data_IF_759309711583
#
_entry.id   IF_759309711583
#
_cell.length_a   1.000
_cell.length_b   1.000
_cell.length_c   1.000
_cell.angle_alpha   90.00
_cell.angle_beta   90.00
_cell.angle_gamma   90.00
#
_symmetry.space_group_name_H-M   'P 1'
#
loop_
_entity.id
_entity.type
_entity.pdbx_description
1 polymer ?
#
# COMPACT_ATOMS: atom_id res chain seq x y z
N UNK A 1 -11.56 -23.31 45.80
CA UNK A 1 -11.39 -23.38 44.69
C UNK A 1 -10.03 -23.78 44.27
N UNK A 2 -9.08 -24.46 43.83
CA UNK A 2 -7.50 -24.65 43.74
C UNK A 2 -7.26 -23.53 42.53
N UNK A 3 -6.51 -23.06 42.90
CA UNK A 3 -5.42 -22.24 41.90
C UNK A 3 -4.66 -22.91 40.49
N UNK A 4 -5.23 -22.43 39.48
CA UNK A 4 -4.59 -23.58 37.90
C UNK A 4 -3.72 -22.37 38.10
N UNK A 5 -2.27 -22.95 37.44
CA UNK A 5 -0.76 -22.39 37.49
C UNK A 5 -1.20 -22.57 35.71
N UNK A 6 0.06 -22.32 35.62
CA UNK A 6 0.66 -21.50 34.29
C UNK A 6 0.39 -22.59 33.24
N UNK A 7 1.29 -24.11 33.57
CA UNK A 7 0.95 -24.85 32.44
C UNK A 7 -0.07 -25.72 32.55
N UNK A 8 -1.03 -25.86 33.94
CA UNK A 8 -2.39 -26.38 33.45
C UNK A 8 -2.77 -25.57 32.64
N UNK A 9 -2.79 -24.51 32.83
CA UNK A 9 -3.78 -23.26 31.96
C UNK A 9 -3.57 -23.30 30.51
N UNK A 10 -1.84 -23.99 30.10
CA UNK A 10 -1.60 -24.09 28.90
C UNK A 10 -2.28 -25.62 28.23
N UNK A 11 -2.10 -26.17 28.90
CA UNK A 11 -2.17 -27.75 28.64
C UNK A 11 -4.22 -27.83 28.42
N UNK A 12 -5.02 -27.20 29.48
CA UNK A 12 -6.43 -27.01 29.26
C UNK A 12 -6.78 -26.07 27.54
N UNK A 13 -5.99 -24.93 27.38
CA UNK A 13 -5.93 -24.41 25.97
C UNK A 13 -6.04 -25.02 25.02
N UNK A 14 -4.56 -26.53 25.21
CA UNK A 14 -4.43 -27.04 24.19
C UNK A 14 -5.34 -27.88 23.59
N UNK A 15 -5.95 -28.29 24.87
CA UNK A 15 -6.88 -29.41 24.88
C UNK A 15 -8.39 -28.95 24.07
N UNK A 16 -8.83 -27.49 24.44
CA UNK A 16 -9.57 -27.09 24.10
C UNK A 16 -9.42 -26.31 22.38
N UNK A 17 -8.11 -26.16 21.80
CA UNK A 17 -8.46 -25.63 20.69
C UNK A 17 -8.25 -27.57 19.94
N UNK A 18 -7.55 -28.23 20.20
CA UNK A 18 -7.93 -29.80 19.77
C UNK A 18 -9.25 -30.25 19.43
N UNK A 19 -10.16 -30.09 21.02
CA UNK A 19 -11.89 -29.83 20.78
C UNK A 19 -12.53 -29.59 19.67
N UNK A 20 -11.99 -28.25 19.70
CA UNK A 20 -13.09 -27.11 18.81
C UNK A 20 -12.54 -27.10 17.69
N UNK A 21 -10.92 -27.02 17.03
CA UNK A 21 -10.74 -26.84 15.78
C UNK A 21 -11.58 -27.36 14.92
N UNK A 22 -11.87 -28.83 14.20
CA UNK A 22 -12.63 -29.46 13.33
C UNK A 22 -13.83 -28.62 13.37
N UNK A 23 -14.69 -27.94 14.82
CA UNK A 23 -15.71 -27.19 14.30
C UNK A 23 -15.60 -26.10 13.89
N UNK A 24 -14.01 -25.52 14.01
CA UNK A 24 -13.96 -23.85 13.67
C UNK A 24 -14.48 -23.50 12.24
N UNK A 25 -15.02 -22.29 11.90
CA UNK A 25 -15.47 -22.16 10.52
C UNK A 25 -14.20 -21.64 9.55
N UNK A 26 -14.48 -22.34 8.64
CA UNK A 26 -12.88 -21.28 7.37
C UNK A 26 -13.48 -20.21 7.40
N UNK A 27 -12.32 -19.21 7.33
CA UNK A 27 -12.38 -18.06 6.85
C UNK A 27 -11.31 -17.84 5.79
N UNK A 28 -11.82 -17.75 4.62
CA UNK A 28 -10.52 -18.08 3.10
C UNK A 28 -10.69 -16.66 2.91
N UNK A 29 -9.14 -16.22 1.94
CA UNK A 29 -8.95 -15.50 1.40
C UNK A 29 -7.60 -15.35 0.75
N UNK A 30 -7.56 -14.19 -0.21
CA UNK A 30 -6.97 -14.51 -1.82
C UNK A 30 -5.87 -13.30 -0.92
N UNK A 31 -4.96 -13.37 -1.67
CA UNK A 31 -3.79 -12.01 -2.11
C UNK A 31 -2.82 -12.40 -3.26
N UNK A 32 -3.64 -11.45 -4.10
CA UNK A 32 -3.21 -11.76 -5.71
C UNK A 32 -1.58 -10.96 -5.50
N UNK A 33 -0.86 -11.18 -6.83
CA UNK A 33 0.67 -10.50 -6.92
C UNK A 33 0.59 -10.93 -8.48
N UNK A 34 1.39 -9.32 -9.34
CA UNK A 34 1.94 -9.46 -10.58
C UNK A 34 2.98 -9.53 -10.12
N UNK A 35 3.59 -10.49 -11.14
CA UNK A 35 5.22 -10.34 -11.14
C UNK A 35 5.38 -10.16 -12.81
N UNK A 36 6.52 -8.56 -12.93
CA UNK A 36 6.68 -7.72 -13.98
C UNK A 36 8.47 -7.91 -14.40
N UNK A 37 8.58 -8.75 -14.76
CA UNK A 37 10.18 -9.38 -14.75
C UNK A 37 10.74 -8.30 -15.98
N UNK A 38 9.91 -7.42 -16.63
CA UNK A 38 11.25 -6.88 -17.44
C UNK A 38 11.02 -5.19 -16.69
N UNK A 39 10.27 -5.21 -15.50
CA UNK A 39 10.16 -3.91 -14.56
C UNK A 39 11.03 -4.62 -13.28
N UNK A 40 11.30 -5.60 -13.22
CA UNK A 40 12.00 -5.52 -12.04
C UNK A 40 11.54 -6.00 -10.79
N UNK A 41 10.10 -6.28 -11.04
CA UNK A 41 8.91 -5.56 -10.29
C UNK A 41 8.38 -6.78 -9.56
N UNK A 42 7.79 -7.06 -8.53
CA UNK A 42 6.83 -7.94 -7.92
C UNK A 42 5.73 -6.91 -7.43
N UNK A 43 4.81 -6.68 -7.89
CA UNK A 43 3.38 -6.19 -7.05
C UNK A 43 2.64 -7.30 -6.29
N UNK A 44 2.28 -6.79 -5.25
CA UNK A 44 1.85 -7.48 -4.22
C UNK A 44 0.06 -6.69 -3.61
N UNK A 45 -1.02 -7.29 -3.93
CA UNK A 45 -1.96 -6.96 -3.84
C UNK A 45 -2.30 -6.85 -2.19
N UNK A 46 -0.87 -6.04 -1.38
CA UNK A 46 -2.13 -5.71 -0.08
C UNK A 46 -1.51 -4.80 0.81
N UNK A 47 -2.28 -4.03 1.32
CA UNK A 47 -1.66 -2.75 2.39
C UNK A 47 -0.92 -3.29 3.67
N UNK A 48 -1.02 -4.64 3.54
CA UNK A 48 -0.30 -5.50 5.17
C UNK A 48 1.20 -6.20 4.39
N UNK A 49 2.03 -5.34 5.04
CA UNK A 49 3.74 -6.29 4.65
C UNK A 49 3.47 -7.49 5.47
N UNK A 50 3.02 -7.75 5.91
CA UNK A 50 3.10 -9.19 6.46
C UNK A 50 2.67 -9.76 5.63
N UNK A 51 1.18 -9.36 4.98
CA UNK A 51 0.54 -10.76 4.06
C UNK A 51 1.80 -10.58 2.86
N UNK A 52 1.59 -9.34 2.27
CA UNK A 52 3.41 -9.45 1.30
C UNK A 52 4.37 -10.34 1.62
N UNK A 53 4.93 -10.39 2.67
CA UNK A 53 5.99 -11.17 3.18
C UNK A 53 5.34 -12.83 3.29
N UNK A 54 4.55 -13.00 3.46
CA UNK A 54 3.70 -14.48 3.53
C UNK A 54 3.97 -14.92 2.13
N UNK A 55 3.20 -14.11 1.06
CA UNK A 55 3.59 -14.41 -0.32
C UNK A 55 4.42 -15.02 -0.44
N UNK A 56 5.47 -13.37 -0.54
CA UNK A 56 6.67 -13.72 -1.59
C UNK A 56 7.34 -14.32 -0.35
N UNK A 57 7.13 -15.20 0.96
CA UNK A 57 8.07 -16.52 1.57
C UNK A 57 7.29 -17.66 0.56
N UNK A 58 6.27 -17.80 0.77
CA UNK A 58 5.76 -18.63 -0.32
C UNK A 58 5.88 -19.19 -1.65
N UNK A 59 5.71 -18.13 -2.40
CA UNK A 59 6.97 -18.13 -3.97
C UNK A 59 7.86 -18.42 -3.39
N UNK A 60 8.93 -18.17 -2.77
CA UNK A 60 10.69 -18.41 -2.20
C UNK A 60 10.52 -19.99 -1.75
N UNK A 61 9.85 -20.37 -1.00
CA UNK A 61 9.79 -21.70 -0.94
C UNK A 61 9.55 -22.81 -2.13
N UNK A 62 8.37 -22.53 -3.10
CA UNK A 62 8.21 -23.18 -3.98
C UNK A 62 9.64 -22.58 -5.59
N UNK A 63 10.10 -22.02 -5.65
CA UNK A 63 10.62 -21.58 -6.95
C UNK A 63 12.12 -21.42 -6.49
N UNK A 64 12.52 -21.82 -5.12
CA UNK A 64 14.00 -21.93 -4.32
C UNK A 64 15.06 -20.54 -3.83
N UNK A 65 14.43 -19.94 -4.81
CA UNK A 65 15.66 -18.62 -4.59
C UNK A 65 14.58 -17.39 -5.32
N UNK A 66 14.48 -16.33 -4.40
CA UNK A 66 13.51 -14.82 -4.97
C UNK A 66 14.55 -13.79 -3.95
N UNK A 67 15.07 -13.50 -4.76
CA UNK A 67 15.95 -12.08 -4.71
C UNK A 67 14.88 -10.90 -4.55
N UNK A 68 14.30 -10.85 -3.55
CA UNK A 68 14.11 -9.14 -3.62
C UNK A 68 13.72 -8.55 -2.42
N UNK A 69 13.49 -7.26 -2.44
CA UNK A 69 13.59 -6.60 -1.36
C UNK A 69 12.10 -5.49 -1.53
N UNK A 70 11.67 -4.91 -0.24
CA UNK A 70 10.73 -3.69 -0.48
C UNK A 70 11.47 -2.46 -1.13
N UNK A 71 10.49 -1.50 -2.08
CA UNK A 71 11.03 -0.58 -2.75
C UNK A 71 11.54 0.69 -1.72
N UNK A 72 12.28 1.52 -2.25
CA UNK A 72 12.69 2.35 -1.31
C UNK A 72 13.35 3.71 -2.45
N UNK A 73 13.32 4.77 -1.73
CA UNK A 73 13.72 6.20 -2.55
C UNK A 73 14.76 7.02 -1.60
N UNK A 74 14.88 7.68 -2.41
CA UNK A 74 16.29 8.48 -2.10
C UNK A 74 16.04 9.54 -1.33
N UNK A 75 14.73 10.26 -1.09
CA UNK A 75 14.63 11.13 -0.58
C UNK A 75 13.07 10.32 0.79
N UNK A 76 13.25 10.71 1.97
CA UNK A 76 12.05 10.54 2.78
C UNK A 76 11.15 11.03 2.24
N UNK A 77 9.89 9.37 1.97
CA UNK A 77 8.70 9.82 1.81
C UNK A 77 7.81 11.05 2.72
N UNK A 78 8.19 10.88 3.50
CA UNK A 78 7.61 11.82 4.62
C UNK A 78 7.60 13.34 4.15
N UNK A 79 9.22 13.52 3.73
CA UNK A 79 9.73 15.12 3.42
C UNK A 79 9.24 15.08 2.86
N UNK A 80 9.13 14.53 1.14
CA UNK A 80 8.16 15.24 -0.06
C UNK A 80 7.12 15.47 -0.05
N UNK A 81 6.25 14.46 0.62
CA UNK A 81 4.78 14.42 0.75
C UNK A 81 4.48 15.87 1.85
N UNK A 82 5.07 15.90 2.58
CA UNK A 82 4.97 16.85 3.96
C UNK A 82 5.54 18.39 2.59
N UNK A 83 6.56 18.56 2.13
CA UNK A 83 6.64 19.40 0.74
C UNK A 83 5.18 19.62 -0.14
N UNK A 84 5.02 18.82 -0.52
CA UNK A 84 4.02 18.94 -1.42
C UNK A 84 2.58 19.46 -1.04
N UNK A 85 1.86 19.06 0.30
CA UNK A 85 0.90 19.96 0.98
C UNK A 85 1.43 21.24 1.53
N UNK A 86 2.83 21.47 1.91
CA UNK A 86 3.45 22.87 2.29
C UNK A 86 3.41 23.84 1.34
N UNK A 87 3.75 23.20 0.13
CA UNK A 87 4.20 24.34 -0.97
C UNK A 87 3.11 24.36 -1.92
N UNK A 88 1.88 23.34 -1.61
CA UNK A 88 1.15 23.31 -2.78
C UNK A 88 1.36 22.91 -4.07
N UNK A 89 2.54 22.34 -4.16
CA UNK A 89 2.78 22.02 -5.40
C UNK A 89 3.78 20.42 -5.43
N UNK A 90 2.82 19.72 -5.92
CA UNK A 90 3.13 18.04 -5.98
C UNK A 90 4.23 17.83 -7.35
N UNK A 91 4.63 17.05 -7.30
CA UNK A 91 5.65 16.90 -8.74
C UNK A 91 4.32 16.82 -10.07
N UNK A 92 4.85 16.81 -11.05
CA UNK A 92 4.23 16.77 -12.31
C UNK A 92 3.21 15.54 -12.15
N UNK A 93 1.91 16.01 -12.85
CA UNK A 93 0.69 15.05 -13.32
C UNK A 93 0.46 14.37 -11.17
N UNK A 94 0.95 14.40 -10.76
CA UNK A 94 0.15 14.28 -9.23
C UNK A 94 -0.51 15.53 -8.68
N UNK A 95 -1.50 15.06 -8.11
CA UNK A 95 -2.39 16.00 -7.03
C UNK A 95 -2.82 15.81 -5.73
N UNK A 96 -2.46 16.56 -4.81
CA UNK A 96 -3.35 16.35 -3.80
C UNK A 96 -4.67 16.41 -3.37
N UNK A 97 -5.07 15.53 -2.70
CA UNK A 97 -6.70 15.22 -3.11
C UNK A 97 -7.31 15.65 -1.48
N UNK A 98 -8.05 15.21 -0.62
CA UNK A 98 -9.14 16.20 0.42
C UNK A 98 -8.85 14.76 1.64
N UNK A 99 -7.62 14.26 1.39
CA UNK A 99 -7.29 13.60 2.97
C UNK A 99 -5.65 13.71 3.01
N UNK A 100 -5.45 13.31 4.39
CA UNK A 100 -4.36 13.29 4.92
C UNK A 100 -3.85 13.17 6.55
N UNK A 101 -2.66 11.77 6.81
CA UNK A 101 -2.50 12.02 8.27
C UNK A 101 -1.28 12.45 8.62
N UNK A 102 -1.23 13.40 9.74
CA UNK A 102 0.05 14.59 9.83
C UNK A 102 0.40 13.99 11.27
N UNK A 103 1.51 13.74 11.95
CA UNK A 103 1.78 13.10 12.99
C UNK A 103 3.29 14.09 13.72
N UNK A 104 3.10 14.22 14.98
CA UNK A 104 4.63 14.66 15.74
C UNK A 104 5.91 13.92 15.28
N UNK A 105 6.75 14.60 14.94
CA UNK A 105 7.94 13.76 15.07
C UNK A 105 8.87 12.97 15.99
N UNK A 106 8.24 13.21 17.38
CA UNK A 106 8.47 12.37 18.86
C UNK A 106 7.60 11.44 18.90
N UNK A 107 8.24 10.59 19.58
CA UNK A 107 7.45 8.80 19.72
C UNK A 107 5.82 8.88 20.17
N UNK A 108 5.61 9.66 20.77
CA UNK A 108 4.33 9.77 21.73
C UNK A 108 3.53 10.94 21.58
N UNK A 109 3.97 11.29 19.86
CA UNK A 109 3.70 12.57 19.33
C UNK A 109 1.40 12.27 18.71
N UNK A 110 0.98 13.66 18.86
CA UNK A 110 -0.23 13.78 18.48
C UNK A 110 0.04 13.48 16.94
N UNK A 111 -1.23 12.51 16.67
CA UNK A 111 -2.18 12.23 15.54
C UNK A 111 -3.40 12.96 14.79
N UNK A 112 -3.01 13.53 13.67
CA UNK A 112 -4.42 14.48 13.09
C UNK A 112 -4.67 13.35 11.95
N UNK A 113 -6.03 13.17 11.61
CA UNK A 113 -6.69 12.61 10.62
C UNK A 113 -7.43 13.31 9.65
N UNK A 114 -7.06 13.75 8.80
CA UNK A 114 -8.42 14.74 7.77
C UNK A 114 -9.05 14.13 6.86
N UNK A 115 -10.09 14.17 6.35
CA UNK A 115 -11.17 13.64 5.52
C UNK A 115 -11.68 14.36 4.86
N UNK A 116 -11.86 14.49 3.57
CA UNK A 116 -13.05 15.54 3.00
C UNK A 116 -12.35 17.08 3.14
N UNK A 117 -11.17 17.15 3.77
CA UNK A 117 -10.67 18.48 4.14
C UNK A 117 -9.76 19.37 2.69
N UNK A 118 -10.28 20.62 2.67
CA UNK A 118 -8.99 21.10 1.24
C UNK A 118 -7.43 21.41 2.34
N UNK A 119 -6.75 20.44 1.52
CA UNK A 119 -5.32 20.72 1.88
C UNK A 119 -4.65 21.44 1.82
N UNK A 120 -5.68 22.84 1.10
CA UNK A 120 -4.41 24.39 0.88
C UNK A 120 -5.20 25.20 2.47
N UNK A 121 -5.74 24.93 2.95
CA UNK A 121 -6.66 25.21 4.32
C UNK A 121 -5.82 25.71 4.94
N UNK A 122 -5.86 26.94 5.43
CA UNK A 122 -4.97 27.72 7.09
C UNK A 122 -4.64 26.97 8.12
N UNK A 123 -5.99 25.70 8.51
CA UNK A 123 -5.88 24.84 9.57
C UNK A 123 -4.51 23.87 9.27
N UNK A 124 -4.70 23.34 8.31
CA UNK A 124 -3.77 22.09 7.49
C UNK A 124 -2.18 22.71 7.88
N UNK A 125 -2.01 24.02 6.95
CA UNK A 125 -0.61 24.93 6.97
C UNK A 125 -0.30 25.43 8.59
N UNK A 126 -1.20 25.93 9.80
CA UNK A 126 -0.63 25.79 10.94
C UNK A 126 -0.61 24.07 11.20
N UNK A 127 -1.07 23.50 11.13
CA UNK A 127 -0.44 21.91 11.89
C UNK A 127 0.98 22.15 11.13
N UNK A 128 1.19 21.90 10.10
CA UNK A 128 2.30 21.54 9.46
C UNK A 128 3.78 22.93 10.12
N UNK A 129 3.25 23.90 10.17
CA UNK A 129 4.14 25.16 10.88
C UNK A 129 4.14 24.18 11.78
N UNK A 130 3.66 23.94 12.94
CA UNK A 130 3.49 23.41 14.61
C UNK A 130 5.14 22.12 14.50
N UNK A 131 5.23 21.74 13.29
CA UNK A 131 5.99 20.78 13.09
C UNK A 131 5.63 19.04 13.05
N UNK A 132 4.15 19.35 12.65
CA UNK A 132 3.70 17.93 11.83
C UNK A 132 4.19 17.45 10.65
N UNK A 133 4.10 16.45 10.52
CA UNK A 133 4.79 15.88 8.95
C UNK A 133 3.42 14.57 8.27
N UNK A 134 3.36 15.28 7.41
CA UNK A 134 2.86 13.93 6.53
C UNK A 134 3.12 12.51 6.72
N UNK A 135 2.23 11.99 7.05
CA UNK A 135 2.69 10.62 7.30
C UNK A 135 1.81 9.28 6.15
N UNK A 136 0.70 10.21 5.78
CA UNK A 136 -0.04 9.21 4.56
C UNK A 136 -0.68 10.70 3.80
N UNK A 137 -1.26 10.88 2.65
CA UNK A 137 -1.30 11.55 1.27
C UNK A 137 -2.45 10.81 0.35
N UNK A 138 -3.37 11.33 0.46
CA UNK A 138 -4.46 10.78 -0.64
C UNK A 138 -4.07 12.18 -1.99
N UNK A 139 -3.81 11.27 -2.82
CA UNK A 139 -3.07 11.83 -4.18
C UNK A 139 -3.93 10.97 -5.34
N UNK A 140 -4.31 11.84 -6.72
CA UNK A 140 -4.90 11.23 -7.66
C UNK A 140 -2.95 11.08 -8.54
N UNK A 141 -3.10 10.29 -9.75
CA UNK A 141 -2.00 10.58 -10.73
C UNK A 141 -3.08 10.54 -11.99
N UNK A 142 -2.34 11.66 -12.60
CA UNK A 142 -3.28 12.22 -13.81
C UNK A 142 -4.78 11.73 -13.81
N UNK A 143 -5.36 11.52 -14.84
CA UNK A 143 -6.76 11.40 -14.89
C UNK A 143 -7.12 9.70 -14.99
N UNK A 144 -6.11 9.04 -14.57
CA UNK A 144 -6.00 7.46 -14.49
C UNK A 144 -6.05 6.92 -12.94
N UNK A 145 -5.76 7.33 -12.15
CA UNK A 145 -6.27 6.54 -10.66
C UNK A 145 -6.03 7.35 -9.61
N UNK A 146 -6.40 6.89 -8.46
CA UNK A 146 -6.01 8.08 -7.45
C UNK A 146 -5.70 7.24 -5.86
N UNK A 147 -5.29 7.19 -5.12
CA UNK A 147 -4.38 6.09 -4.29
C UNK A 147 -3.63 7.00 -3.07
N UNK A 148 -3.50 6.36 -1.67
CA UNK A 148 -3.29 6.67 -0.70
C UNK A 148 -2.23 6.24 -0.58
N UNK A 149 -0.84 7.34 -0.40
CA UNK A 149 0.93 6.34 -0.21
C UNK A 149 0.83 6.64 1.19
N UNK A 150 1.59 6.36 1.88
CA UNK A 150 1.92 6.33 2.96
C UNK A 150 3.79 6.08 3.26
N UNK A 151 4.11 6.81 4.35
CA UNK A 151 6.03 7.14 4.52
C UNK A 151 6.74 5.85 4.01
N UNK A 152 5.70 4.26 4.18
CA UNK A 152 6.74 3.78 4.09
C UNK A 152 6.34 3.01 2.69
N UNK A 153 6.08 3.99 1.45
CA UNK A 153 5.95 3.49 -0.27
C UNK A 153 4.57 2.71 -0.27
N UNK A 154 3.91 2.14 0.87
CA UNK A 154 2.83 1.42 0.72
C UNK A 154 1.72 2.15 -0.04
N UNK A 155 1.21 1.88 -1.46
CA UNK A 155 -0.20 2.18 -1.72
C UNK A 155 -1.35 1.43 -1.64
N UNK A 156 -2.26 2.58 -0.95
CA UNK A 156 -3.56 1.96 -0.08
C UNK A 156 -4.69 2.46 -1.22
N UNK A 157 -5.88 2.07 -0.86
CA UNK A 157 -6.80 2.28 -1.50
C UNK A 157 -6.71 3.01 -3.17
N UNK A 158 -6.18 1.96 -3.77
CA UNK A 158 -6.07 2.22 -4.84
C UNK A 158 -7.21 2.18 -5.58
N UNK A 159 -7.76 3.27 -6.79
CA UNK A 159 -8.72 3.22 -7.07
C UNK A 159 -8.37 3.96 -9.12
N UNK A 160 -8.87 2.91 -9.80
CA UNK A 160 -8.89 3.41 -11.39
C UNK A 160 -9.80 4.15 -11.63
N UNK A 161 -10.20 5.52 -12.67
CA UNK A 161 -10.80 6.19 -12.57
C UNK A 161 -11.81 4.97 -13.67
N UNK A 162 -13.08 6.13 -13.98
CA UNK A 162 -14.17 5.21 -14.57
C UNK A 162 -13.95 4.91 -16.31
N UNK A 163 -13.10 5.45 -16.86
CA UNK A 163 -12.87 5.91 -18.19
C UNK A 163 -12.02 4.46 -18.39
N UNK A 164 -11.06 4.25 -18.09
CA UNK A 164 -10.29 3.23 -17.26
C UNK A 164 -10.77 1.81 -18.00
N UNK A 165 -11.56 1.61 -16.58
CA UNK A 165 -12.63 0.74 -16.19
C UNK A 165 -13.28 0.54 -17.36
N UNK A 166 -14.50 1.24 -17.80
CA UNK A 166 -14.84 1.45 -19.38
C UNK A 166 -13.79 0.85 -20.27
N UNK A 167 -12.78 0.93 -20.72
CA UNK A 167 -11.96 -0.02 -21.54
C UNK A 167 -11.74 -0.92 -21.86
N UNK A 168 -11.42 -1.45 -20.33
CA UNK A 168 -10.78 -2.96 -20.35
C UNK A 168 -12.30 -4.02 -20.29
N UNK A 169 -13.72 -2.84 -19.88
CA UNK A 169 -15.14 -3.55 -20.52
C UNK A 169 -15.13 -3.67 -22.10
N UNK A 170 -14.40 -3.03 -22.49
CA UNK A 170 -14.96 -2.76 -23.79
C UNK A 170 -13.86 -3.97 -24.74
N UNK A 171 -12.55 -3.89 -24.32
CA UNK A 171 -11.81 -4.72 -24.74
C UNK A 171 -11.80 -6.18 -23.93
N UNK A 172 -12.60 -6.48 -23.07
CA UNK A 172 -12.75 -7.40 -22.74
C UNK A 172 -13.39 -8.86 -22.82
N UNK A 173 -14.55 -8.40 -23.55
CA UNK A 173 -15.69 -9.28 -24.30
C UNK A 173 -17.01 -9.44 -23.10
N UNK A 174 -17.90 -10.64 -23.22
CA UNK A 174 -19.13 -11.12 -22.58
C UNK A 174 -18.21 -12.10 -21.55
N UNK A 175 -16.93 -12.63 -22.09
CA UNK A 175 -16.74 -13.83 -20.74
C UNK A 175 -16.05 -13.39 -19.68
N UNK A 176 -15.95 -13.83 -18.23
CA UNK A 176 -15.29 -12.79 -17.57
C UNK A 176 -13.69 -13.46 -17.30
N UNK A 177 -13.32 -14.28 -18.27
CA UNK A 177 -12.08 -14.63 -18.39
C UNK A 177 -11.26 -13.46 -18.93
N UNK A 178 -12.37 -13.09 -20.29
CA UNK A 178 -11.31 -12.22 -20.89
C UNK A 178 -11.32 -10.94 -20.57
N UNK A 179 -12.59 -10.44 -19.79
CA UNK A 179 -12.58 -9.40 -18.64
C UNK A 179 -11.67 -8.86 -17.94
N UNK A 180 -11.51 -10.03 -17.21
CA UNK A 180 -9.96 -10.35 -16.28
C UNK A 180 -9.14 -9.95 -16.69
N UNK A 181 -8.44 -11.07 -17.88
CA UNK A 181 -7.16 -10.53 -18.71
C UNK A 181 -7.19 -9.15 -19.25
N UNK A 182 -8.40 -8.33 -20.03
CA UNK A 182 -8.67 -7.05 -20.16
C UNK A 182 -7.77 -6.35 -18.73
N UNK A 183 -8.55 -6.11 -18.06
CA UNK A 183 -8.88 -4.97 -16.91
C UNK A 183 -7.35 -5.68 -16.62
N UNK A 184 -6.59 -6.72 -16.05
CA UNK A 184 -5.52 -7.04 -15.67
C UNK A 184 -4.45 -6.63 -16.79
N UNK A 185 -4.48 -6.31 -17.90
CA UNK A 185 -3.45 -5.96 -18.54
C UNK A 185 -3.53 -4.82 -18.98
N UNK A 186 -4.86 -3.52 -18.75
CA UNK A 186 -4.65 -2.26 -18.79
C UNK A 186 -4.10 -1.65 -17.49
N UNK A 187 -4.67 -2.51 -16.27
CA UNK A 187 -3.73 -1.82 -15.08
C UNK A 187 -1.94 -2.52 -14.74
N UNK A 188 -1.41 -3.23 -15.68
CA UNK A 188 -0.33 -3.50 -15.71
C UNK A 188 0.31 -2.49 -16.49
N UNK A 189 -0.19 -2.29 -17.77
CA UNK A 189 0.05 -1.05 -19.09
C UNK A 189 0.27 -0.07 -18.24
N UNK A 190 -0.85 0.49 -17.47
CA UNK A 190 -0.91 1.98 -16.38
C UNK A 190 0.04 1.78 -15.35
N UNK A 191 0.34 0.85 -14.58
CA UNK A 191 1.62 0.77 -13.81
C UNK A 191 2.67 1.10 -14.54
N UNK A 192 3.20 0.55 -15.55
CA UNK A 192 4.19 0.74 -16.78
C UNK A 192 4.90 1.80 -16.52
N UNK A 193 3.57 2.89 -16.68
CA UNK A 193 4.15 4.39 -16.71
C UNK A 193 3.93 4.77 -15.39
N UNK A 194 2.92 4.50 -14.67
CA UNK A 194 2.56 5.36 -13.03
C UNK A 194 4.02 4.69 -11.91
N UNK A 195 4.46 3.76 -11.99
CA UNK A 195 5.49 3.32 -11.01
C UNK A 195 6.54 4.19 -11.33
N UNK A 196 7.37 4.12 -12.55
CA UNK A 196 8.65 5.05 -12.61
C UNK A 196 8.35 6.11 -12.13
N UNK A 197 6.85 6.91 -12.46
CA UNK A 197 7.33 8.47 -12.41
C UNK A 197 6.42 8.52 -11.13
N UNK A 198 6.17 7.83 -10.14
CA UNK A 198 5.49 8.00 -8.75
C UNK A 198 7.33 7.73 -7.78
N UNK A 199 8.02 6.86 -8.26
CA UNK A 199 9.41 6.71 -8.05
C UNK A 199 10.55 8.09 -8.12
N UNK A 200 10.01 8.46 -9.72
CA UNK A 200 11.08 10.00 -9.43
C UNK A 200 10.32 11.33 -8.91
N UNK A 201 9.41 11.56 -8.64
CA UNK A 201 8.52 12.41 -8.08
C UNK A 201 8.72 12.32 -6.57
N UNK A 202 9.20 11.25 -6.05
CA UNK A 202 10.33 10.51 -4.79
C UNK A 202 11.44 10.74 -4.59
N UNK A 203 12.50 11.46 -5.62
CA UNK A 203 13.68 11.32 -5.75
C UNK A 203 13.95 10.45 -5.96
N UNK A 204 13.50 9.17 -6.78
CA UNK A 204 14.42 8.41 -7.41
C UNK A 204 14.38 7.10 -6.53
N UNK A 205 14.58 5.51 -7.25
CA UNK A 205 14.72 4.69 -6.30
C UNK A 205 16.41 4.44 -6.08
N UNK A 206 16.53 4.34 -4.76
CA UNK A 206 17.24 3.78 -3.98
C UNK A 206 18.19 2.65 -4.67
N UNK A 207 18.68 2.61 -5.28
CA UNK A 207 18.99 1.16 -5.88
C UNK A 207 20.20 0.36 -5.37
N UNK A 208 20.03 -0.76 -4.32
CA UNK A 208 20.84 -1.42 -3.83
C UNK A 208 22.48 -1.51 -4.17
N UNK A 209 23.53 -0.76 -3.48
CA UNK A 209 24.70 -1.15 -4.09
C UNK A 209 25.33 -2.28 -3.58
N UNK A 210 25.02 -3.05 -4.83
CA UNK A 210 25.82 -4.68 -5.01
C UNK A 210 24.55 -5.51 -3.58
N UNK A 211 24.76 -6.45 -4.54
CA UNK A 211 24.89 -8.21 -4.31
C UNK A 211 26.39 -8.38 -4.76
#
# INVERSE_FOLDING_TARGET
MRKVYKKERDQIKDEIIQAFLPRAFIRRSSTFAAIAPKQGLILVNSASPKRAEDLLSTLREVIGTLPVRPLTVKVAPTATLTEWVTTQKPAADFFVLDECELRDTHEDGGIVRCKRQDLTSEEIQLHLSTGKVVTQLSLAWQDKLSFVLDDKMTVKRLKFEDLLQDQAEQDGGDDALGQQDASFTLMMLTFGDFLPALVEALGGEETPQGI
#
